data_IF_052487327713
#
_entry.id   IF_052487327713
#
_cell.length_a   1.000
_cell.length_b   1.000
_cell.length_c   1.000
_cell.angle_alpha   90.00
_cell.angle_beta   90.00
_cell.angle_gamma   90.00
#
_symmetry.space_group_name_H-M   'P 1'
#
loop_
_entity.id
_entity.type
_entity.pdbx_description
1 polymer ?
#
# COMPACT_ATOMS: atom_id res chain seq x y z
N UNK A 1 49.93 -38.80 -43.48
CA UNK A 1 48.13 -39.70 -43.70
C UNK A 1 47.19 -38.77 -42.89
N UNK A 2 46.49 -38.55 -44.65
CA UNK A 2 45.18 -38.90 -44.62
C UNK A 2 44.17 -38.44 -43.53
N UNK A 3 43.30 -37.60 -43.45
CA UNK A 3 42.20 -37.76 -44.60
C UNK A 3 41.36 -36.46 -44.78
N UNK A 4 41.17 -35.53 -45.26
CA UNK A 4 40.31 -34.80 -45.40
C UNK A 4 38.72 -35.03 -45.27
N UNK A 5 37.51 -34.80 -44.71
CA UNK A 5 36.14 -34.16 -44.64
C UNK A 5 35.48 -32.85 -44.85
N UNK A 6 35.36 -31.97 -45.58
CA UNK A 6 34.50 -31.00 -46.28
C UNK A 6 33.21 -31.89 -45.21
N UNK A 7 32.14 -30.11 -45.11
CA UNK A 7 31.20 -29.56 -45.63
C UNK A 7 30.90 -28.50 -45.06
N UNK A 8 31.20 -27.63 -46.02
CA UNK A 8 30.31 -26.99 -46.64
C UNK A 8 29.30 -25.92 -46.13
N UNK A 9 29.31 -24.72 -45.67
CA UNK A 9 28.21 -23.50 -45.86
C UNK A 9 26.46 -23.81 -45.27
N UNK A 10 26.15 -22.48 -44.73
CA UNK A 10 24.95 -21.99 -44.41
C UNK A 10 24.67 -21.38 -43.24
N UNK A 11 25.09 -20.60 -42.37
CA UNK A 11 23.84 -19.53 -41.92
C UNK A 11 24.87 -17.99 -41.84
N UNK A 12 24.82 -17.24 -42.54
CA UNK A 12 25.61 -15.91 -42.23
C UNK A 12 23.45 -15.02 -42.35
N UNK A 13 23.49 -14.79 -41.44
CA UNK A 13 22.24 -13.89 -41.22
C UNK A 13 21.70 -13.96 -39.53
N UNK A 14 22.78 -13.33 -38.78
CA UNK A 14 22.45 -12.59 -37.59
C UNK A 14 22.11 -11.07 -37.89
N UNK A 15 21.20 -10.66 -38.56
CA UNK A 15 20.15 -9.42 -38.54
C UNK A 15 20.31 -9.11 -37.02
N UNK A 16 21.13 -7.89 -37.16
CA UNK A 16 20.87 -6.77 -35.74
C UNK A 16 19.35 -7.03 -35.90
N UNK A 17 19.33 -7.18 -34.41
CA UNK A 17 17.54 -7.16 -33.87
C UNK A 17 17.95 -5.85 -33.40
N UNK A 18 17.07 -5.23 -34.58
CA UNK A 18 17.27 -3.20 -34.24
C UNK A 18 16.87 -3.33 -32.97
N UNK A 19 17.63 -2.46 -32.26
CA UNK A 19 17.08 -1.74 -30.92
C UNK A 19 16.02 -1.06 -30.82
N UNK A 20 14.48 -1.80 -30.42
CA UNK A 20 13.48 -1.75 -29.87
C UNK A 20 14.26 -0.30 -29.27
N UNK A 21 14.18 1.17 -29.69
CA UNK A 21 14.27 2.39 -29.00
C UNK A 21 13.15 2.03 -28.00
N UNK A 22 13.16 1.52 -27.11
CA UNK A 22 12.60 2.12 -25.54
C UNK A 22 12.39 3.84 -25.21
N UNK A 23 10.68 4.21 -25.92
CA UNK A 23 10.92 5.05 -25.47
C UNK A 23 10.23 5.34 -24.63
N UNK A 24 11.12 5.78 -23.66
CA UNK A 24 11.42 6.00 -22.55
C UNK A 24 10.80 7.36 -22.56
N UNK A 25 9.73 7.79 -22.59
CA UNK A 25 9.51 9.10 -21.63
C UNK A 25 10.02 10.05 -21.01
N UNK A 26 10.11 11.18 -20.97
CA UNK A 26 11.06 12.44 -20.22
C UNK A 26 10.89 11.32 -19.04
N UNK A 27 11.86 11.31 -18.27
CA UNK A 27 12.14 11.26 -16.36
C UNK A 27 11.85 12.00 -15.91
N UNK A 28 10.64 11.00 -15.36
CA UNK A 28 9.97 12.42 -14.72
C UNK A 28 10.91 12.69 -12.77
N UNK A 29 11.34 13.54 -12.58
CA UNK A 29 12.04 13.67 -11.27
C UNK A 29 11.02 13.62 -10.03
N UNK A 30 11.75 13.08 -9.13
CA UNK A 30 11.07 13.16 -8.01
C UNK A 30 9.47 13.80 -7.37
N UNK A 31 9.77 14.89 -7.78
CA UNK A 31 9.54 16.47 -7.50
C UNK A 31 8.12 16.83 -8.34
N UNK A 32 8.21 16.46 -9.27
CA UNK A 32 7.10 16.26 -10.42
C UNK A 32 6.59 15.38 -10.21
N UNK A 33 6.65 14.48 -9.78
CA UNK A 33 5.91 13.17 -9.48
C UNK A 33 4.74 13.45 -8.82
N UNK A 34 5.20 13.65 -7.06
CA UNK A 34 4.77 14.34 -5.90
C UNK A 34 3.61 15.43 -6.15
N UNK A 35 4.58 16.31 -7.25
CA UNK A 35 3.91 17.63 -7.33
C UNK A 35 2.39 17.14 -8.18
N UNK A 36 2.03 16.50 -9.49
CA UNK A 36 1.08 15.58 -9.97
C UNK A 36 -0.05 14.78 -9.47
N UNK A 37 0.77 14.48 -8.29
CA UNK A 37 0.30 13.53 -6.76
C UNK A 37 -0.94 14.87 -6.61
N UNK A 38 -0.11 15.48 -5.45
CA UNK A 38 -1.20 16.57 -4.77
C UNK A 38 -1.79 17.11 -5.50
N UNK A 39 -1.80 17.20 -7.00
CA UNK A 39 -3.06 17.90 -7.85
C UNK A 39 -3.65 16.96 -8.06
N UNK A 40 -3.91 16.18 -8.29
CA UNK A 40 -4.42 14.75 -8.69
C UNK A 40 -5.69 14.11 -7.42
N UNK A 41 -4.84 14.91 -6.13
CA UNK A 41 -5.65 13.89 -4.82
C UNK A 41 -6.22 15.82 -4.68
N UNK A 42 -6.34 16.83 -5.22
CA UNK A 42 -6.97 17.81 -4.35
C UNK A 42 -6.48 19.06 -4.08
N UNK A 43 -5.07 18.78 -3.90
CA UNK A 43 -4.26 19.43 -3.50
C UNK A 43 -3.98 19.43 -1.94
N UNK A 44 -2.76 19.72 -1.94
CA UNK A 44 -2.58 19.70 -0.09
C UNK A 44 -2.72 19.87 0.97
N UNK A 45 -2.92 21.51 0.35
CA UNK A 45 -4.23 22.66 1.06
C UNK A 45 -5.63 22.47 1.41
N UNK A 46 -6.14 21.61 0.83
CA UNK A 46 -7.39 20.94 1.06
C UNK A 46 -7.34 19.67 1.98
N UNK A 47 -6.05 18.49 1.69
CA UNK A 47 -6.12 17.50 2.75
C UNK A 47 -5.72 18.03 3.99
N UNK A 48 -4.82 19.61 4.21
CA UNK A 48 -4.40 20.04 5.36
C UNK A 48 -5.96 20.38 6.53
N UNK A 49 -6.74 20.60 5.91
CA UNK A 49 -8.20 20.85 6.49
C UNK A 49 -8.61 19.36 7.11
N UNK A 50 -8.80 18.88 6.25
CA UNK A 50 -10.03 17.12 6.48
C UNK A 50 -9.10 16.65 8.47
N UNK A 51 -10.35 17.23 8.72
CA UNK A 51 -10.15 16.59 10.34
C UNK A 51 -10.40 15.71 10.68
N UNK A 52 -11.42 14.73 9.91
CA UNK A 52 -11.90 13.72 10.29
C UNK A 52 -11.76 12.59 8.91
N UNK A 53 -11.88 11.59 8.79
CA UNK A 53 -12.46 10.83 7.61
C UNK A 53 -12.97 9.51 7.83
N UNK A 54 -14.12 8.37 7.04
CA UNK A 54 -14.44 7.59 7.04
C UNK A 54 -14.07 7.03 5.38
N UNK A 55 -13.71 5.61 5.85
CA UNK A 55 -13.63 4.69 4.95
C UNK A 55 -14.25 3.27 5.10
N UNK A 56 -14.77 3.10 3.85
CA UNK A 56 -15.25 2.10 3.72
C UNK A 56 -14.89 0.75 2.94
N UNK A 57 -14.42 -0.25 2.42
CA UNK A 57 -14.40 -1.11 1.67
C UNK A 57 -14.19 -2.24 1.82
N UNK A 58 -13.29 -3.34 1.44
CA UNK A 58 -13.57 -4.69 1.33
C UNK A 58 -11.92 -5.05 1.28
N UNK A 59 -11.49 -6.67 2.09
CA UNK A 59 -10.00 -6.54 1.87
C UNK A 59 -10.26 -7.94 1.38
N UNK A 60 -9.98 -8.31 0.23
CA UNK A 60 -9.67 -9.51 -0.09
C UNK A 60 -9.06 -10.08 0.13
N UNK A 61 -9.16 -11.70 0.50
CA UNK A 61 -8.64 -12.86 0.58
C UNK A 61 -8.82 -14.00 -0.29
N UNK A 62 -7.95 -14.71 -0.89
CA UNK A 62 -8.31 -16.07 -1.75
C UNK A 62 -9.42 -16.52 -0.82
N UNK A 63 -10.39 -16.28 0.45
CA UNK A 63 -10.80 -17.08 1.20
C UNK A 63 -12.06 -16.33 1.40
N UNK A 64 -11.56 -14.85 1.92
CA UNK A 64 -12.96 -14.06 2.49
C UNK A 64 -13.36 -13.01 1.67
N UNK A 65 -14.08 -12.17 2.09
CA UNK A 65 -14.45 -10.92 1.08
C UNK A 65 -14.55 -10.34 2.94
N UNK A 66 -13.85 -9.83 3.42
CA UNK A 66 -13.93 -8.93 4.81
C UNK A 66 -14.04 -7.84 4.68
N UNK A 67 -15.61 -7.69 4.94
CA UNK A 67 -16.16 -5.58 4.80
C UNK A 67 -15.03 -5.07 6.26
N UNK A 68 -14.68 -3.75 5.79
CA UNK A 68 -13.80 -2.83 6.47
C UNK A 68 -14.48 -1.53 6.63
N UNK A 69 -14.50 -0.90 7.36
CA UNK A 69 -14.63 0.79 7.89
C UNK A 69 -13.55 0.81 8.96
N UNK A 70 -13.01 2.42 8.48
CA UNK A 70 -12.14 2.83 9.09
C UNK A 70 -12.60 4.46 9.40
N UNK A 71 -12.45 5.07 11.05
CA UNK A 71 -13.01 6.03 10.93
C UNK A 71 -11.25 6.70 11.46
N UNK A 72 -11.08 7.96 10.89
CA UNK A 72 -10.00 8.66 11.44
C UNK A 72 -10.21 10.34 11.96
N UNK A 73 -9.55 10.49 13.03
CA UNK A 73 -9.72 11.92 13.71
C UNK A 73 -8.09 12.30 13.49
N UNK A 74 -7.71 13.69 13.34
CA UNK A 74 -6.58 14.34 14.15
C UNK A 74 -6.49 14.35 15.20
N UNK A 75 -5.40 14.19 15.77
CA UNK A 75 -3.66 14.51 14.69
C UNK A 75 -3.18 13.06 14.89
N UNK A 76 -4.15 12.15 15.46
CA UNK A 76 -3.17 10.74 15.28
C UNK A 76 -4.38 9.65 15.83
N UNK A 77 -5.68 10.01 15.58
CA UNK A 77 -7.04 8.34 16.27
C UNK A 77 -7.01 7.87 15.29
N UNK A 78 -7.44 6.50 15.27
CA UNK A 78 -8.53 5.67 13.85
C UNK A 78 -9.28 4.50 15.43
N UNK A 79 -9.60 4.48 14.39
CA UNK A 79 -10.53 2.87 14.91
C UNK A 79 -11.09 2.38 13.44
N UNK A 80 -10.75 0.91 13.12
CA UNK A 80 -10.75 -0.11 12.41
C UNK A 80 -11.52 -0.83 12.76
N UNK A 81 -12.45 -1.51 12.28
CA UNK A 81 -13.40 -2.61 11.98
C UNK A 81 -13.25 -3.59 10.71
N UNK A 82 -13.55 -4.80 11.51
CA UNK A 82 -13.27 -5.91 10.35
C UNK A 82 -13.90 -7.25 10.45
N UNK A 83 -15.43 -7.01 9.67
CA UNK A 83 -16.31 -8.12 9.48
C UNK A 83 -16.01 -9.49 9.29
N UNK A 84 -15.22 -10.12 10.35
CA UNK A 84 -14.97 -11.84 9.62
C UNK A 84 -15.75 -12.52 10.11
N UNK A 85 -16.54 -13.33 9.40
CA UNK A 85 -17.36 -14.47 9.80
C UNK A 85 -19.08 -13.74 10.56
N UNK A 86 -19.12 -13.00 10.30
CA UNK A 86 -20.60 -12.17 10.86
C UNK A 86 -19.89 -11.31 12.02
N UNK A 87 -18.81 -11.35 12.37
CA UNK A 87 -18.45 -10.89 13.56
C UNK A 87 -17.49 -10.01 13.58
N UNK A 88 -17.50 -8.38 14.02
CA UNK A 88 -16.82 -7.43 14.35
C UNK A 88 -15.62 -7.66 15.16
N UNK A 89 -14.46 -7.31 14.66
CA UNK A 89 -13.19 -7.24 15.71
C UNK A 89 -12.69 -5.95 15.19
N UNK A 90 -12.54 -4.69 16.20
CA UNK A 90 -12.34 -3.67 16.18
C UNK A 90 -10.90 -3.51 16.70
N UNK A 91 -9.98 -2.78 16.21
CA UNK A 91 -8.53 -2.49 16.70
C UNK A 91 -8.99 -0.83 16.53
N UNK A 92 -8.31 0.16 17.32
CA UNK A 92 -8.44 1.59 17.81
C UNK A 92 -6.89 1.86 18.74
N UNK A 93 -6.77 3.25 18.34
CA UNK A 93 -5.71 4.08 18.58
C UNK A 93 -6.13 5.01 18.96
N UNK A 94 -6.13 5.72 20.26
CA UNK A 94 -6.43 7.31 21.07
C UNK A 94 -5.34 8.25 20.95
N UNK A 95 -3.95 7.89 20.47
CA UNK A 95 -3.51 8.90 20.01
C UNK A 95 -2.16 8.96 21.66
N UNK A 96 -2.43 8.12 22.25
CA UNK A 96 -1.86 7.35 23.14
C UNK A 96 -1.12 5.75 23.26
N UNK A 97 -2.87 4.78 23.30
CA UNK A 97 -2.85 3.75 23.64
C UNK A 97 -3.50 2.87 22.26
N UNK A 98 -3.06 1.48 21.73
CA UNK A 98 -3.96 1.16 21.36
C UNK A 98 -4.64 0.17 22.00
N UNK A 99 -5.77 -0.64 21.42
CA UNK A 99 -6.86 -1.74 21.73
C UNK A 99 -7.10 -2.35 21.42
N UNK A 100 -7.37 -3.79 21.16
CA UNK A 100 -8.21 -4.61 20.51
C UNK A 100 -9.23 -5.07 21.05
N UNK A 101 -10.36 -5.35 20.44
CA UNK A 101 -11.59 -6.12 20.83
C UNK A 101 -11.63 -6.88 19.25
N UNK A 102 -11.28 -8.66 19.64
CA UNK A 102 -11.47 -9.73 18.79
C UNK A 102 -12.20 -10.67 19.17
N UNK A 103 -13.56 -10.94 19.05
CA UNK A 103 -14.52 -11.91 19.59
C UNK A 103 -13.69 -13.60 19.42
N UNK A 104 -12.71 -13.70 18.35
CA UNK A 104 -12.49 -15.02 18.16
C UNK A 104 -10.92 -15.72 18.97
N UNK A 105 -10.85 -14.31 19.79
CA UNK A 105 -9.54 -14.39 20.56
C UNK A 105 -9.51 -15.08 21.91
N UNK A 106 -10.52 -15.38 22.43
CA UNK A 106 -11.14 -16.28 22.91
C UNK A 106 -11.10 -15.29 24.64
N UNK A 107 -10.38 -13.88 24.54
CA UNK A 107 -10.59 -13.03 25.89
C UNK A 107 -11.82 -12.09 25.34
N UNK A 108 -12.23 -11.69 27.12
CA UNK A 108 -13.59 -11.21 26.54
C UNK A 108 -13.29 -9.63 26.77
N UNK A 109 -14.11 -9.09 26.28
CA UNK A 109 -13.62 -7.14 25.73
C UNK A 109 -13.02 -7.25 25.01
N UNK A 110 -12.62 -5.83 25.10
CA UNK A 110 -11.33 -5.29 24.47
C UNK A 110 -9.92 -5.12 25.00
N UNK A 111 -8.96 -5.27 25.11
CA UNK A 111 -7.51 -5.76 25.35
C UNK A 111 -6.50 -4.66 24.75
N UNK A 112 -5.66 -3.97 25.31
CA UNK A 112 -4.65 -2.74 25.35
C UNK A 112 -3.79 -3.67 24.40
N UNK A 113 -3.11 -3.29 23.43
CA UNK A 113 -2.14 -3.60 22.64
C UNK A 113 -0.78 -3.38 23.28
N UNK A 114 -0.06 -4.28 23.20
CA UNK A 114 1.75 -3.78 23.40
C UNK A 114 2.16 -2.97 22.30
N UNK A 115 3.33 -2.45 23.04
CA UNK A 115 3.89 -0.94 22.12
C UNK A 115 4.68 -1.42 20.50
N UNK A 116 4.61 -2.19 20.14
CA UNK A 116 5.07 -2.54 19.08
C UNK A 116 3.63 -2.81 18.36
N UNK A 117 2.79 -3.43 18.74
CA UNK A 117 1.22 -3.27 18.06
C UNK A 117 0.82 -1.51 18.19
N UNK A 118 0.93 -1.06 19.04
CA UNK A 118 0.42 0.26 19.45
C UNK A 118 1.31 1.29 18.01
N UNK A 119 2.48 1.08 18.60
CA UNK A 119 3.38 1.65 17.22
C UNK A 119 2.93 2.14 15.99
N UNK A 120 2.26 0.41 15.26
CA UNK A 120 1.83 0.04 13.91
C UNK A 120 0.44 0.43 14.17
N UNK A 121 0.01 0.71 15.10
CA UNK A 121 -1.35 1.36 14.48
C UNK A 121 -1.04 2.65 14.57
N UNK A 122 0.02 3.60 15.39
CA UNK A 122 -0.22 4.77 15.00
C UNK A 122 0.43 5.11 13.69
N UNK A 123 1.01 4.80 13.28
CA UNK A 123 1.57 4.66 11.81
C UNK A 123 0.60 4.63 10.76
N UNK A 124 -0.46 3.51 11.21
CA UNK A 124 -1.66 3.55 9.98
C UNK A 124 -3.21 4.16 10.77
N UNK A 125 -2.82 5.34 11.89
CA UNK A 125 -3.68 6.04 11.85
C UNK A 125 -3.62 7.46 11.31
N UNK A 126 -2.55 7.50 10.29
CA UNK A 126 -2.49 9.13 9.16
C UNK A 126 -3.59 8.99 8.33
N UNK A 127 -3.79 10.14 8.10
CA UNK A 127 -4.92 10.53 7.44
C UNK A 127 -4.50 10.73 5.67
N UNK A 128 -3.45 11.43 5.97
CA UNK A 128 -2.38 11.71 4.38
C UNK A 128 -1.28 10.58 3.76
N UNK A 129 -1.24 9.39 4.48
CA UNK A 129 -0.62 8.87 3.89
C UNK A 129 1.10 9.44 4.03
N UNK A 130 2.11 8.14 3.34
CA UNK A 130 3.27 8.08 3.64
C UNK A 130 4.21 9.21 2.55
N UNK A 131 3.05 9.50 1.25
CA UNK A 131 3.82 10.59 0.52
C UNK A 131 3.86 12.08 0.71
N UNK A 132 2.74 12.69 1.87
CA UNK A 132 2.91 13.95 1.87
C UNK A 132 3.62 14.04 2.91
N UNK A 133 4.90 15.22 2.87
CA UNK A 133 5.58 15.66 3.38
C UNK A 133 7.49 14.80 3.42
N UNK A 134 7.08 14.16 1.96
CA UNK A 134 8.23 13.08 1.82
C UNK A 134 9.23 14.05 1.32
N UNK A 135 10.52 13.58 1.92
CA UNK A 135 11.87 14.54 1.54
C UNK A 135 12.86 13.74 1.06
#
# INVERSE_FOLDING_TARGET
MKRLIITALLFLLIAPMGAIAQNVGPELSLDEVLTKYYEAIGGLGNWEKVDTMVMEGNIHTQELKIPTAAEYMRPDKCRVEYTIRGEVVVQAYDGQSAWEKNPHSGTPGAVKLDKGRTDYLADKCDIEGPLVGYK
#
